data_IF_215662141473
#
_entry.id   IF_215662141473
#
_cell.length_a   1.000
_cell.length_b   1.000
_cell.length_c   1.000
_cell.angle_alpha   90.00
_cell.angle_beta   90.00
_cell.angle_gamma   90.00
#
_symmetry.space_group_name_H-M   'P 1'
#
loop_
_entity.id
_entity.type
_entity.pdbx_description
1 polymer ?
#
# COMPACT_ATOMS: atom_id res chain seq x y z
N UNK A 1 13.65 -32.23 -6.28
CA UNK A 1 13.78 -31.19 -7.50
C UNK A 1 13.23 -30.38 -6.74
N UNK A 2 13.27 -28.97 -6.39
CA UNK A 2 12.03 -28.02 -6.04
C UNK A 2 12.00 -27.36 -7.33
N UNK A 3 10.30 -27.56 -7.57
CA UNK A 3 9.34 -27.59 -8.67
C UNK A 3 9.80 -25.81 -8.98
N UNK A 4 9.62 -25.23 -9.99
CA UNK A 4 9.84 -23.85 -10.74
C UNK A 4 8.65 -22.62 -9.99
N UNK A 5 8.23 -24.04 -9.46
CA UNK A 5 6.97 -22.56 -8.81
C UNK A 5 7.28 -22.46 -7.19
N UNK A 6 8.32 -23.60 -6.77
CA UNK A 6 8.34 -23.05 -5.72
C UNK A 6 9.65 -22.06 -5.04
N UNK A 7 10.66 -22.45 -6.40
CA UNK A 7 11.73 -20.90 -6.49
C UNK A 7 11.22 -19.94 -6.45
N UNK A 8 9.97 -19.97 -7.65
CA UNK A 8 9.58 -18.72 -8.05
C UNK A 8 8.99 -18.10 -6.77
N UNK A 9 7.88 -18.39 -5.81
CA UNK A 9 7.49 -18.54 -4.65
C UNK A 9 8.42 -17.95 -3.94
N UNK A 10 9.39 -18.42 -3.30
CA UNK A 10 10.58 -18.06 -2.44
C UNK A 10 11.45 -16.66 -3.01
N UNK A 11 12.02 -16.85 -4.29
CA UNK A 11 12.38 -15.43 -5.02
C UNK A 11 11.32 -13.97 -4.76
N UNK A 12 10.04 -14.78 -5.10
CA UNK A 12 9.03 -13.44 -4.96
C UNK A 12 9.03 -13.04 -3.26
N UNK A 13 8.82 -13.56 -2.33
CA UNK A 13 8.86 -13.47 -1.27
C UNK A 13 10.09 -12.45 -0.64
N UNK A 14 11.46 -13.22 -1.14
CA UNK A 14 12.23 -12.54 -0.86
C UNK A 14 12.32 -11.23 -0.81
N UNK A 15 12.10 -10.55 -2.49
CA UNK A 15 11.71 -9.66 -2.77
C UNK A 15 10.73 -8.33 -2.21
N UNK A 16 9.51 -9.23 -1.64
CA UNK A 16 8.73 -8.85 -0.73
C UNK A 16 9.48 -7.95 0.74
N UNK A 17 10.16 -8.78 1.11
CA UNK A 17 10.85 -8.55 2.42
C UNK A 17 12.18 -7.55 1.85
N UNK A 18 12.52 -7.81 1.23
CA UNK A 18 13.77 -6.68 0.79
C UNK A 18 13.21 -5.25 0.85
N UNK A 19 12.11 -5.22 0.21
CA UNK A 19 11.21 -3.57 -0.04
C UNK A 19 10.04 -3.27 1.16
N UNK A 20 9.78 -3.83 2.06
CA UNK A 20 8.88 -3.81 3.14
C UNK A 20 9.22 -2.45 3.92
N UNK A 21 8.24 -1.92 3.68
CA UNK A 21 8.34 -0.23 4.91
C UNK A 21 7.23 -1.07 6.00
N UNK A 22 7.33 -0.19 7.18
CA UNK A 22 6.45 -0.15 8.33
C UNK A 22 5.95 0.90 8.12
N UNK A 23 3.90 0.56 8.62
CA UNK A 23 2.99 1.42 8.56
C UNK A 23 2.29 1.25 9.92
N UNK A 24 1.21 1.89 10.30
CA UNK A 24 0.21 1.90 11.07
C UNK A 24 -1.02 1.82 9.82
N UNK A 25 -1.50 0.55 9.81
CA UNK A 25 -3.55 0.08 9.63
C UNK A 25 -4.29 0.71 10.30
N UNK A 26 -5.18 1.95 10.22
CA UNK A 26 -6.20 2.01 10.84
C UNK A 26 -7.48 1.85 9.83
N UNK A 27 -8.73 1.60 10.29
CA UNK A 27 -10.08 1.20 9.08
C UNK A 27 -10.85 2.32 9.49
N UNK A 28 -10.57 3.52 10.48
CA UNK A 28 -11.10 4.23 10.77
C UNK A 28 -10.67 4.92 12.44
N UNK A 29 -10.75 6.57 12.23
CA UNK A 29 -10.65 7.66 13.03
C UNK A 29 -10.20 6.63 14.72
N UNK A 30 -11.40 5.83 14.95
CA UNK A 30 -11.70 5.17 16.15
C UNK A 30 -11.47 3.55 16.06
N UNK A 31 -10.82 3.35 15.08
CA UNK A 31 -10.29 2.12 15.31
C UNK A 31 -9.57 1.79 15.21
N UNK A 32 -8.94 0.34 15.92
CA UNK A 32 -7.61 -0.15 16.67
C UNK A 32 -6.32 0.07 15.57
N UNK A 33 -5.34 0.63 15.89
CA UNK A 33 -3.92 0.98 15.30
C UNK A 33 -3.34 -0.68 14.95
N UNK A 34 -3.02 -0.95 14.10
CA UNK A 34 -2.61 -2.20 13.48
C UNK A 34 -1.14 -1.70 12.88
N UNK A 35 -0.10 -2.46 13.11
CA UNK A 35 1.20 -1.98 12.95
C UNK A 35 1.68 -3.18 11.63
N UNK A 36 1.70 -2.75 10.79
CA UNK A 36 1.78 -3.69 9.67
C UNK A 36 3.00 -3.71 8.80
N UNK A 37 3.65 -4.27 7.91
CA UNK A 37 4.73 -4.11 7.14
C UNK A 37 4.49 -4.32 5.69
N UNK A 38 4.19 -3.42 4.51
CA UNK A 38 3.88 -3.35 3.60
C UNK A 38 4.70 -3.10 2.27
N UNK A 39 4.40 -3.49 1.01
CA UNK A 39 5.54 -2.73 0.00
C UNK A 39 4.42 -2.09 -0.91
N UNK A 40 4.63 -0.04 -1.36
CA UNK A 40 4.25 0.52 -1.55
C UNK A 40 4.63 0.41 -3.29
N UNK A 41 3.97 0.63 -4.26
CA UNK A 41 4.27 -0.17 -5.64
C UNK A 41 3.39 1.18 -6.86
N UNK A 42 4.50 1.55 -7.67
CA UNK A 42 3.40 2.23 -8.72
C UNK A 42 3.44 1.44 -10.03
N UNK A 43 2.04 1.61 -9.79
CA UNK A 43 1.81 0.54 -11.68
C UNK A 43 1.42 1.98 -12.78
N UNK A 44 2.24 1.13 -13.74
CA UNK A 44 1.65 1.97 -15.09
C UNK A 44 0.63 1.07 -15.70
N UNK A 45 -0.46 2.26 -15.25
CA UNK A 45 -1.59 2.62 -16.52
C UNK A 45 -1.71 2.59 -17.65
N UNK A 46 -1.65 2.19 -18.74
CA UNK A 46 -1.14 2.25 -20.17
C UNK A 46 -3.18 2.42 -20.44
N UNK A 47 -2.96 4.11 -20.93
CA UNK A 47 -4.16 4.70 -21.12
C UNK A 47 -4.68 3.76 -22.70
N UNK A 48 -5.72 2.68 -22.62
CA UNK A 48 -6.48 2.40 -23.60
C UNK A 48 -6.35 2.98 -25.08
N UNK A 49 -6.54 4.96 -25.01
CA UNK A 49 -6.52 5.40 -26.11
C UNK A 49 -5.40 5.81 -26.58
N UNK A 50 -4.00 5.65 -26.38
CA UNK A 50 -3.23 6.45 -26.80
C UNK A 50 -2.31 5.12 -28.16
N UNK A 51 -2.99 4.29 -28.65
CA UNK A 51 -2.68 3.01 -29.10
C UNK A 51 -2.37 3.44 -30.68
N UNK A 52 -3.45 4.66 -31.15
CA UNK A 52 -3.92 5.04 -32.22
C UNK A 52 -3.13 5.44 -32.81
N UNK A 53 -2.50 7.01 -32.17
CA UNK A 53 -2.13 8.51 -32.32
C UNK A 53 -0.57 8.49 -32.12
N UNK A 54 0.43 7.61 -32.62
CA UNK A 54 2.05 7.58 -32.56
C UNK A 54 2.84 8.80 -32.86
N UNK A 55 2.01 10.21 -33.40
CA UNK A 55 2.51 10.77 -34.11
C UNK A 55 2.90 12.41 -33.16
N UNK A 56 2.18 12.31 -31.87
CA UNK A 56 1.52 13.56 -30.90
C UNK A 56 1.52 13.50 -29.77
N UNK A 57 3.04 13.87 -29.01
CA UNK A 57 3.12 14.48 -27.39
C UNK A 57 4.20 13.33 -26.77
N UNK A 58 4.39 13.68 -25.78
CA UNK A 58 5.00 13.13 -24.52
C UNK A 58 3.48 12.00 -24.03
N UNK A 59 3.70 10.21 -24.14
CA UNK A 59 2.92 9.39 -23.35
C UNK A 59 2.71 10.02 -22.06
N UNK A 60 1.65 10.36 -21.46
CA UNK A 60 1.20 10.99 -20.01
C UNK A 60 1.01 8.98 -19.64
N UNK A 61 1.53 8.67 -19.14
CA UNK A 61 2.05 7.31 -18.32
C UNK A 61 1.33 7.79 -16.98
N UNK A 62 -0.24 7.23 -17.06
CA UNK A 62 -0.76 6.85 -15.85
C UNK A 62 -0.79 6.48 -14.72
N UNK A 63 -0.10 6.55 -13.34
CA UNK A 63 0.35 6.21 -12.47
C UNK A 63 -0.54 5.56 -11.11
N UNK A 64 -0.72 4.73 -10.95
CA UNK A 64 -1.60 4.18 -9.81
C UNK A 64 -0.87 3.69 -8.69
N UNK A 65 -1.23 4.31 -7.49
CA UNK A 65 -0.30 4.15 -6.15
C UNK A 65 -1.43 2.64 -6.03
N UNK A 66 -0.32 1.77 -5.37
CA UNK A 66 -0.77 0.36 -5.18
C UNK A 66 0.15 -0.03 -3.50
N UNK A 67 -0.81 -0.50 -2.46
CA UNK A 67 0.16 -1.84 -1.51
C UNK A 67 -0.15 -2.40 -1.48
N UNK A 68 0.86 -3.86 -1.23
CA UNK A 68 0.73 -5.07 -1.24
C UNK A 68 0.62 -5.23 0.44
N UNK A 69 -0.08 -5.75 1.00
CA UNK A 69 0.04 -6.31 2.67
C UNK A 69 0.42 -7.60 2.54
N UNK A 70 0.51 -8.19 3.87
CA UNK A 70 0.66 -9.80 3.97
C UNK A 70 -0.25 -10.23 4.77
N UNK A 71 -1.31 -10.97 4.44
CA UNK A 71 -2.37 -11.99 4.85
C UNK A 71 -2.63 -12.44 6.20
N UNK A 72 -0.88 -12.66 6.69
CA UNK A 72 -0.41 -13.20 7.82
C UNK A 72 -0.39 -12.18 9.57
N UNK A 73 -0.54 -10.52 8.74
CA UNK A 73 -0.43 -9.48 9.85
C UNK A 73 -1.69 -8.70 9.96
N UNK A 74 -2.48 -8.62 8.03
CA UNK A 74 -4.14 -8.45 7.99
C UNK A 74 -4.74 -9.42 7.01
N UNK A 75 -5.46 -10.00 7.32
CA UNK A 75 -6.48 -11.10 7.16
C UNK A 75 -7.34 -10.59 6.32
N UNK A 76 -7.83 -8.88 6.13
CA UNK A 76 -8.71 -8.28 5.56
C UNK A 76 -8.42 -7.10 5.35
N UNK A 77 -8.16 -6.33 3.88
CA UNK A 77 -8.08 -5.43 3.50
C UNK A 77 -9.45 -4.54 3.52
N UNK A 78 -9.57 -3.75 4.45
CA UNK A 78 -11.23 -2.80 4.61
C UNK A 78 -10.59 -1.78 3.54
N UNK A 79 -11.93 -0.96 2.66
CA UNK A 79 -12.02 0.06 1.82
C UNK A 79 -11.99 1.15 2.50
N UNK A 80 -10.63 2.55 2.37
CA UNK A 80 -11.17 3.55 2.81
C UNK A 80 -10.46 3.43 4.29
N UNK A 81 -10.34 2.51 4.75
CA UNK A 81 -8.64 2.18 5.40
C UNK A 81 -8.11 3.07 5.58
N UNK A 82 -7.13 3.76 6.31
CA UNK A 82 -5.66 4.36 6.69
C UNK A 82 -4.45 3.49 6.23
N UNK A 83 -3.31 4.02 5.36
CA UNK A 83 -2.18 3.06 5.89
C UNK A 83 -1.49 4.03 5.89
N UNK A 84 -0.65 4.65 6.98
CA UNK A 84 0.36 5.88 7.72
C UNK A 84 1.48 5.01 8.21
N UNK A 85 2.42 5.80 6.83
CA UNK A 85 4.18 5.98 6.66
C UNK A 85 4.92 6.93 7.45
N UNK A 86 4.63 7.91 7.62
CA UNK A 86 4.84 8.79 8.75
C UNK A 86 4.12 10.21 8.59
N UNK A 87 4.63 11.13 9.26
CA UNK A 87 3.49 12.26 9.93
C UNK A 87 3.09 12.68 8.30
N UNK A 88 3.90 13.10 7.28
CA UNK A 88 3.85 13.39 6.14
C UNK A 88 3.33 12.67 4.96
N UNK A 89 3.08 11.08 5.32
CA UNK A 89 2.69 10.52 4.12
C UNK A 89 1.48 9.34 4.69
N UNK A 90 0.13 9.20 3.80
CA UNK A 90 -0.66 8.29 4.22
C UNK A 90 -1.49 7.99 3.36
N UNK A 91 -1.83 7.04 2.69
CA UNK A 91 -2.62 6.93 1.86
C UNK A 91 -4.42 5.92 2.27
N UNK A 92 -4.96 6.00 1.53
CA UNK A 92 -6.57 5.65 1.64
C UNK A 92 -6.46 4.50 0.93
N UNK A 93 -7.03 3.28 1.21
CA UNK A 93 -6.98 1.84 0.91
C UNK A 93 -8.45 1.74 -0.04
N UNK A 94 -8.65 1.72 -1.27
CA UNK A 94 -9.51 1.15 -2.34
C UNK A 94 -9.55 -0.26 -2.53
N UNK A 95 -10.37 -0.42 -3.78
CA UNK A 95 -10.20 -2.09 -3.72
C UNK A 95 -8.97 -2.91 -3.42
N UNK A 96 -9.36 -4.20 -3.08
CA UNK A 96 -8.54 -5.18 -2.93
C UNK A 96 -8.74 -6.11 -4.02
N UNK A 97 -7.35 -6.73 -4.36
CA UNK A 97 -7.50 -8.12 -5.20
C UNK A 97 -6.22 -9.11 -4.33
N UNK A 98 -6.63 -10.23 -4.51
CA UNK A 98 -5.43 -11.06 -4.17
C UNK A 98 -4.33 -10.71 -5.53
N UNK A 99 -3.05 -11.40 -4.52
CA UNK A 99 -1.81 -10.37 -5.01
C UNK A 99 -1.07 -12.22 -5.89
N UNK A 100 -0.47 -12.48 -4.49
CA UNK A 100 -0.42 -14.02 -4.72
C UNK A 100 -0.51 -14.96 -3.21
N UNK A 101 -0.30 -16.06 -3.39
CA UNK A 101 -0.85 -16.69 -1.91
C UNK A 101 0.22 -15.91 -0.46
N UNK A 102 -0.48 -16.23 0.11
CA UNK A 102 -0.32 -14.77 1.41
C UNK A 102 -0.46 -13.57 1.35
N UNK A 103 -0.38 -12.75 -0.15
CA UNK A 103 -0.32 -11.04 -0.14
C UNK A 103 -1.66 -11.11 -0.88
N UNK A 104 -2.00 -9.52 -0.15
CA UNK A 104 -3.51 -9.32 -1.36
C UNK A 104 -2.83 -7.64 -1.23
N UNK A 105 -2.99 -7.17 -2.50
CA UNK A 105 -2.67 -5.94 -2.90
C UNK A 105 -4.25 -5.04 -3.03
N UNK A 106 -4.02 -3.78 -2.81
CA UNK A 106 -5.02 -2.67 -2.62
C UNK A 106 -4.14 -1.69 -3.00
N UNK A 107 -5.87 -0.92 -4.68
CA UNK A 107 -5.03 0.66 -4.97
C UNK A 107 -5.46 1.07 -3.81
N UNK A 108 -4.86 2.59 -4.29
CA UNK A 108 -4.67 3.48 -2.77
C UNK A 108 -4.74 4.81 -3.38
N UNK A 109 -5.29 5.34 -2.71
CA UNK A 109 -5.32 7.46 -3.26
C UNK A 109 -4.23 7.87 -2.06
N UNK A 110 -4.01 8.91 -2.22
CA UNK A 110 -2.76 9.64 -1.16
C UNK A 110 -3.58 10.59 -0.72
N UNK A 111 -3.49 10.82 0.59
CA UNK A 111 -4.04 11.27 1.56
C UNK A 111 -3.39 12.64 1.42
N UNK A 112 -3.85 13.74 1.49
CA UNK A 112 -3.80 15.44 1.43
C UNK A 112 -2.94 15.25 3.24
N UNK A 113 -1.55 16.08 2.95
CA UNK A 113 -1.13 16.40 4.13
C UNK A 113 -1.86 17.16 5.02
N UNK A 114 -2.83 18.18 5.02
CA UNK A 114 -3.75 18.66 5.76
C UNK A 114 -4.93 18.05 6.54
N UNK A 115 -5.34 17.11 5.22
CA UNK A 115 -6.20 15.77 5.68
C UNK A 115 -5.49 14.40 6.93
N UNK A 116 -4.16 14.42 6.66
CA UNK A 116 -3.56 13.08 7.68
C UNK A 116 -3.04 14.25 9.03
N UNK A 117 -2.84 15.60 9.11
CA UNK A 117 -2.38 16.42 10.20
C UNK A 117 -3.83 16.80 10.73
N UNK A 118 -5.24 16.91 10.40
CA UNK A 118 -6.28 16.82 11.10
C UNK A 118 -6.39 15.28 11.52
N UNK A 119 -6.22 14.25 11.24
CA UNK A 119 -6.38 13.07 11.50
C UNK A 119 -5.97 12.50 12.62
N UNK A 120 -4.26 13.00 12.43
CA UNK A 120 -3.40 12.68 13.41
C UNK A 120 -4.13 13.04 14.44
N UNK A 121 -4.37 14.25 14.61
CA UNK A 121 -5.17 15.28 15.98
C UNK A 121 -5.72 14.78 16.74
N UNK A 122 -6.82 13.56 15.99
CA UNK A 122 -7.87 13.05 16.55
C UNK A 122 -7.71 11.37 17.26
N UNK A 123 -6.41 11.17 17.09
CA UNK A 123 -6.31 10.00 17.64
C UNK A 123 -5.05 10.09 18.11
N UNK A 124 -5.29 8.99 18.88
CA UNK A 124 -4.00 8.52 20.44
C UNK A 124 -2.62 7.67 19.07
N UNK A 125 -1.60 8.36 19.73
CA UNK A 125 -0.37 8.33 18.66
C UNK A 125 0.68 7.90 19.74
N UNK A 126 0.49 7.64 20.98
CA UNK A 126 1.84 7.57 21.75
C UNK A 126 1.92 6.26 22.00
N UNK A 127 1.23 4.83 21.91
CA UNK A 127 1.31 3.50 21.39
C UNK A 127 2.02 3.22 20.95
N UNK A 128 2.54 1.56 21.07
CA UNK A 128 3.81 1.06 20.76
C UNK A 128 4.19 0.77 19.15
N UNK A 129 2.63 1.08 18.78
CA UNK A 129 2.62 0.47 17.41
C UNK A 129 2.94 1.78 16.28
N UNK A 130 3.07 2.45 16.22
CA UNK A 130 3.07 4.16 16.16
C UNK A 130 4.94 4.31 16.20
N UNK A 131 5.67 3.72 16.78
CA UNK A 131 7.42 4.01 16.99
C UNK A 131 8.04 3.95 15.74
N UNK A 132 8.68 4.85 15.36
CA UNK A 132 9.83 5.19 14.32
C UNK A 132 9.06 5.68 12.57
N UNK A 133 7.67 5.48 13.04
CA UNK A 133 6.61 6.51 12.09
C UNK A 133 5.68 7.39 12.33
N UNK A 134 5.56 7.99 13.44
CA UNK A 134 5.37 9.34 13.32
C UNK A 134 6.55 9.94 13.91
N UNK A 135 7.64 9.82 14.64
CA UNK A 135 8.57 10.68 15.19
C UNK A 135 8.98 11.63 14.61
#
# INVERSE_FOLDING_TARGET
MAGWREQKRKSLGHIHATFELSAVYLTHAAGTPVRVTVRLHKAQVASQNQAEDFRNGPTLLDLTNRIVFQLAQLPKVHNKAYVIFGNSEAYLTGPSQPEREGYVRSDVTEVSQADLTTFLAGIDTTGPVWEGIIS
#
